data_IF_769886650101
#
_entry.id   IF_769886650101
#
_cell.length_a   1.000
_cell.length_b   1.000
_cell.length_c   1.000
_cell.angle_alpha   90.00
_cell.angle_beta   90.00
_cell.angle_gamma   90.00
#
_symmetry.space_group_name_H-M   'P 1'
#
loop_
_entity.id
_entity.type
_entity.pdbx_description
1 polymer ?
#
# COMPACT_ATOMS: atom_id res chain seq x y z
N UNK A 1 -8.38 10.34 16.96
CA UNK A 1 -6.97 9.99 15.96
C UNK A 1 -7.53 10.19 14.43
N UNK A 2 -6.80 10.79 14.17
CA UNK A 2 -7.02 11.66 12.46
C UNK A 2 -7.03 10.59 11.59
N UNK A 3 -8.19 10.32 10.71
CA UNK A 3 -8.17 9.17 9.83
C UNK A 3 -6.40 9.42 8.49
N UNK A 4 -5.98 10.46 8.37
CA UNK A 4 -4.64 10.57 7.75
C UNK A 4 -3.33 9.63 8.66
N UNK A 5 -3.66 10.10 9.88
CA UNK A 5 -2.86 8.87 10.90
C UNK A 5 -3.27 7.11 10.74
N UNK A 6 -4.72 6.94 10.97
CA UNK A 6 -4.70 5.48 10.99
C UNK A 6 -4.67 5.31 9.11
N UNK A 7 -4.10 5.87 8.26
CA UNK A 7 -3.98 5.68 6.83
C UNK A 7 -2.47 5.28 7.36
N UNK A 8 -1.71 6.19 7.39
CA UNK A 8 -0.29 5.71 7.75
C UNK A 8 0.00 4.63 8.26
N UNK A 9 -0.68 4.57 9.94
CA UNK A 9 -0.13 3.56 10.83
C UNK A 9 -0.49 2.12 9.98
N UNK A 10 -1.57 1.93 9.27
CA UNK A 10 -2.17 0.79 8.75
C UNK A 10 -1.32 0.75 7.54
N UNK A 11 -1.13 1.34 6.93
CA UNK A 11 0.24 1.69 5.89
C UNK A 11 1.47 1.31 6.01
N UNK A 12 1.60 1.56 6.74
CA UNK A 12 3.06 0.91 8.60
C UNK A 12 3.34 -0.28 8.21
N UNK A 13 1.82 -1.15 8.60
CA UNK A 13 1.89 -2.46 8.81
C UNK A 13 1.77 -3.35 7.95
N UNK A 14 0.89 -2.49 6.79
CA UNK A 14 0.82 -3.00 5.20
C UNK A 14 2.37 -3.38 4.83
N UNK A 15 2.84 -2.22 4.59
CA UNK A 15 4.42 -2.54 4.27
C UNK A 15 5.63 -3.71 4.73
N UNK A 16 5.20 -3.74 6.12
CA UNK A 16 5.97 -4.56 6.86
C UNK A 16 5.90 -5.93 6.94
N UNK A 17 4.56 -5.93 6.15
CA UNK A 17 3.77 -7.63 6.19
C UNK A 17 4.63 -8.16 4.76
N UNK A 18 4.20 -6.82 3.73
CA UNK A 18 5.06 -6.73 2.28
C UNK A 18 6.45 -7.05 1.99
N UNK A 19 7.25 -6.41 2.93
CA UNK A 19 8.26 -6.41 2.88
C UNK A 19 8.72 -7.78 3.53
N UNK A 20 8.47 -8.55 4.57
CA UNK A 20 8.34 -9.77 4.99
C UNK A 20 8.17 -10.99 4.23
N UNK A 21 7.02 -10.64 2.75
CA UNK A 21 6.65 -11.32 1.73
C UNK A 21 7.76 -11.00 0.90
N UNK A 22 8.52 -10.00 0.57
CA UNK A 22 9.42 -10.02 -0.30
C UNK A 22 10.86 -10.79 -0.11
N UNK A 23 11.28 -10.53 0.91
CA UNK A 23 12.32 -11.40 1.98
C UNK A 23 12.10 -12.84 1.50
N UNK A 24 10.98 -13.17 1.99
CA UNK A 24 10.80 -14.58 1.99
C UNK A 24 10.60 -15.41 0.92
N UNK A 25 10.27 -14.57 -0.45
CA UNK A 25 10.18 -15.03 -1.57
C UNK A 25 11.74 -14.71 -2.36
N UNK A 26 12.46 -14.10 -1.98
CA UNK A 26 13.77 -13.35 -2.87
C UNK A 26 14.79 -14.74 -1.94
N UNK A 27 14.65 -15.39 -0.55
CA UNK A 27 15.07 -16.35 -0.19
C UNK A 27 14.78 -17.73 -0.79
N UNK A 28 13.73 -17.98 -1.12
CA UNK A 28 13.39 -18.92 -1.55
C UNK A 28 13.80 -19.18 -3.46
N UNK A 29 14.13 -18.03 -3.58
CA UNK A 29 15.12 -18.16 -4.75
C UNK A 29 13.66 -17.96 -5.87
N UNK A 30 12.21 -17.56 -5.67
CA UNK A 30 10.89 -17.38 -6.12
C UNK A 30 10.99 -16.25 -7.12
N UNK A 31 10.55 -16.22 -8.68
CA UNK A 31 10.25 -14.94 -9.23
C UNK A 31 11.40 -13.95 -9.55
N UNK A 32 12.90 -14.60 -9.60
CA UNK A 32 13.84 -13.93 -9.48
C UNK A 32 14.05 -12.08 -9.52
N UNK A 33 13.46 -12.73 -10.98
CA UNK A 33 13.27 -11.56 -12.30
C UNK A 33 12.34 -10.29 -11.34
N UNK A 34 11.14 -10.43 -11.01
CA UNK A 34 10.64 -9.69 -10.28
C UNK A 34 11.04 -9.41 -8.91
N UNK A 35 12.10 -8.25 -8.67
CA UNK A 35 12.69 -7.53 -7.55
C UNK A 35 11.96 -6.28 -7.57
N UNK A 36 11.48 -6.22 -6.83
CA UNK A 36 10.64 -4.57 -6.28
C UNK A 36 11.91 -3.52 -6.34
N UNK A 37 13.18 -3.96 -5.56
CA UNK A 37 14.11 -3.54 -5.20
C UNK A 37 15.09 -2.47 -6.05
N UNK A 38 14.99 -3.36 -6.92
CA UNK A 38 16.13 -3.41 -7.99
C UNK A 38 15.24 -2.48 -8.96
N UNK A 39 13.92 -2.97 -8.80
CA UNK A 39 12.48 -1.76 -10.01
C UNK A 39 12.85 -0.39 -9.45
N UNK A 40 13.19 0.01 -8.27
CA UNK A 40 13.09 1.09 -7.65
C UNK A 40 14.48 1.65 -7.43
N UNK A 41 15.57 1.32 -7.45
CA UNK A 41 16.90 1.23 -7.92
C UNK A 41 16.89 2.07 -9.91
N UNK A 42 15.99 1.28 -10.57
CA UNK A 42 15.82 1.51 -11.68
C UNK A 42 14.97 2.62 -11.95
N UNK A 43 14.56 3.12 -11.26
CA UNK A 43 13.72 4.57 -11.12
C UNK A 43 14.17 5.90 -10.90
N UNK A 44 15.51 5.52 -9.85
CA UNK A 44 16.32 6.63 -10.04
C UNK A 44 17.03 6.31 -8.54
N UNK A 45 16.41 5.34 -7.86
CA UNK A 45 17.18 5.09 -6.15
C UNK A 45 18.61 4.92 -6.42
N UNK A 46 19.64 5.98 -5.77
CA UNK A 46 21.00 6.01 -5.96
C UNK A 46 21.46 4.62 -5.15
N UNK A 47 21.26 3.70 -4.33
CA UNK A 47 21.37 2.27 -3.59
C UNK A 47 20.15 1.88 -3.40
N UNK A 48 20.64 0.58 -2.80
CA UNK A 48 19.33 -0.37 -2.48
C UNK A 48 18.79 0.04 -0.86
N UNK A 49 19.77 1.07 -0.52
CA UNK A 49 19.40 1.00 1.41
C UNK A 49 18.08 2.17 0.43
N UNK A 50 17.93 3.02 -0.06
CA UNK A 50 17.85 4.65 -0.60
C UNK A 50 16.34 3.61 -1.59
N UNK A 51 15.77 2.63 -2.14
CA UNK A 51 15.04 1.91 -2.50
C UNK A 51 14.20 1.38 -1.30
N UNK A 52 14.82 0.89 -0.67
CA UNK A 52 13.96 0.33 0.62
C UNK A 52 13.28 1.58 1.18
N UNK A 53 13.82 2.79 1.55
CA UNK A 53 13.39 3.85 1.49
C UNK A 53 12.42 4.46 1.42
N UNK A 54 12.29 4.51 -0.21
CA UNK A 54 11.17 4.84 -0.87
C UNK A 54 10.13 3.66 -0.94
N UNK A 55 10.67 2.60 -0.81
CA UNK A 55 9.34 1.61 -0.31
C UNK A 55 8.48 1.54 0.41
N UNK A 56 9.07 2.42 1.83
CA UNK A 56 8.73 3.09 2.92
C UNK A 56 7.67 3.91 2.79
N UNK A 57 7.88 4.95 2.09
CA UNK A 57 7.57 6.04 1.99
C UNK A 57 6.20 5.70 1.42
N UNK A 58 6.58 5.62 0.05
CA UNK A 58 5.62 5.14 -1.09
C UNK A 58 4.39 4.38 0.13
N UNK A 59 4.29 2.72 0.79
CA UNK A 59 3.80 2.10 1.25
C UNK A 59 2.90 3.22 2.54
N UNK A 60 3.88 3.71 3.18
CA UNK A 60 3.29 4.47 4.47
C UNK A 60 2.39 5.73 3.90
N UNK A 61 3.50 6.96 3.60
CA UNK A 61 3.11 7.92 3.40
C UNK A 61 2.09 7.89 2.20
N UNK A 62 2.65 7.79 0.51
CA UNK A 62 1.52 7.94 -0.27
C UNK A 62 0.30 6.79 -0.31
N UNK A 63 0.45 5.69 -0.30
CA UNK A 63 -0.74 4.88 -0.36
C UNK A 63 -1.61 5.12 0.75
N UNK A 64 -0.90 5.13 2.61
CA UNK A 64 -1.79 4.90 3.65
C UNK A 64 -2.20 6.15 3.70
N UNK A 65 -1.69 7.47 2.74
CA UNK A 65 -2.70 8.95 3.03
C UNK A 65 -3.75 8.58 1.49
N UNK A 66 -3.40 7.87 0.79
CA UNK A 66 -4.44 7.98 -0.61
C UNK A 66 -5.81 6.56 -0.06
N UNK A 67 -5.09 6.22 0.63
CA UNK A 67 -6.24 4.81 0.97
C UNK A 67 -7.08 5.44 2.62
N UNK A 68 -6.48 6.76 3.07
CA UNK A 68 -7.43 7.10 3.79
C UNK A 68 -8.43 8.32 3.05
N UNK A 69 -8.06 8.80 2.06
CA UNK A 69 -8.79 9.57 1.33
C UNK A 69 -9.76 8.71 0.37
N UNK A 70 -9.35 7.42 0.07
CA UNK A 70 -10.47 6.84 -0.86
C UNK A 70 -11.44 6.25 0.34
N UNK A 71 -10.95 5.93 1.36
CA UNK A 71 -11.83 5.68 2.71
C UNK A 71 -12.90 6.37 2.90
N UNK A 72 -13.08 7.70 3.16
CA UNK A 72 -13.76 9.18 2.72
C UNK A 72 -14.81 9.18 1.49
N UNK A 73 -14.82 8.03 0.44
CA UNK A 73 -15.01 8.52 -0.43
C UNK A 73 -16.27 7.55 -0.26
N UNK A 74 -16.14 6.53 0.84
CA UNK A 74 -17.11 5.37 0.39
C UNK A 74 -17.68 5.26 1.93
N UNK A 75 -18.51 5.26 1.91
CA UNK A 75 -19.37 5.06 3.76
C UNK A 75 -19.33 3.63 3.73
N UNK A 76 -19.60 2.62 3.49
CA UNK A 76 -19.33 1.45 3.60
C UNK A 76 -17.85 0.78 4.68
N UNK A 77 -18.35 0.13 5.94
CA UNK A 77 -17.44 -0.60 7.15
C UNK A 77 -16.88 -1.82 6.53
N UNK A 78 -17.11 -2.45 5.26
CA UNK A 78 -16.46 -3.61 4.88
C UNK A 78 -14.87 -3.24 4.44
N UNK A 79 -14.06 -2.46 5.53
CA UNK A 79 -12.71 -2.25 5.09
C UNK A 79 -11.57 -2.88 4.37
N UNK A 80 -12.12 -4.34 4.76
CA UNK A 80 -11.27 -5.29 4.03
C UNK A 80 -11.39 -5.34 3.10
N UNK A 81 -12.62 -5.16 2.25
CA UNK A 81 -12.90 -4.89 0.80
C UNK A 81 -12.63 -4.01 0.31
N UNK A 82 -12.52 -2.44 0.80
CA UNK A 82 -12.10 -1.55 0.30
C UNK A 82 -10.71 -1.75 0.25
N UNK A 83 -9.81 -1.95 1.47
CA UNK A 83 -8.23 -2.86 0.61
C UNK A 83 -7.85 -3.42 -0.07
N UNK A 84 -8.80 -4.47 -0.71
CA UNK A 84 -8.57 -5.16 -1.73
C UNK A 84 -8.81 -4.52 -2.96
N UNK A 85 -9.94 -3.95 -3.34
CA UNK A 85 -10.02 -2.81 -4.48
C UNK A 85 -9.12 -2.35 -4.29
N UNK A 86 -8.88 -1.07 -3.24
CA UNK A 86 -7.55 -0.19 -3.49
C UNK A 86 -6.22 -0.96 -3.50
N UNK A 87 -6.02 -1.99 -3.25
CA UNK A 87 -5.03 -2.98 -3.60
C UNK A 87 -4.83 -3.22 -5.66
N UNK A 88 -6.17 -3.69 -6.16
CA UNK A 88 -6.12 -3.45 -7.06
C UNK A 88 -5.73 -2.68 -7.97
N UNK A 89 -6.63 -1.37 -7.27
CA UNK A 89 -5.79 0.24 -8.08
C UNK A 89 -4.77 0.27 -7.82
N UNK A 90 -3.91 0.19 -6.87
CA UNK A 90 -2.66 0.43 -6.56
C UNK A 90 -1.90 -0.47 -7.64
N UNK A 91 -2.01 -1.92 -7.59
CA UNK A 91 -1.59 -2.60 -8.90
C UNK A 91 -1.85 -1.85 -10.47
N UNK A 92 -2.97 -1.12 -10.88
CA UNK A 92 -3.38 -0.49 -11.84
C UNK A 92 -2.15 0.31 -12.57
N UNK A 93 -1.98 0.99 -11.03
CA UNK A 93 -1.01 2.47 -11.30
C UNK A 93 0.40 1.59 -11.68
N UNK A 94 1.24 0.56 -10.38
CA UNK A 94 2.24 0.00 -10.84
C UNK A 94 1.98 -0.27 -12.27
N UNK A 95 1.35 -1.45 -13.11
CA UNK A 95 1.23 -1.64 -14.19
C UNK A 95 1.05 -0.71 -15.36
N UNK A 96 0.45 0.36 -15.37
CA UNK A 96 0.29 1.33 -16.60
C UNK A 96 1.23 2.75 -16.20
N UNK A 97 1.46 2.82 -15.09
CA UNK A 97 2.72 3.89 -15.07
C UNK A 97 4.11 3.49 -14.48
N UNK A 98 4.19 2.94 -13.18
CA UNK A 98 5.55 2.40 -12.62
C UNK A 98 6.81 1.25 -13.34
N UNK A 99 5.75 0.61 -14.15
CA UNK A 99 6.27 -0.37 -15.11
C UNK A 99 6.95 0.09 -16.64
N UNK A 100 5.89 0.62 -17.11
CA UNK A 100 6.69 1.69 -18.31
C UNK A 100 7.63 2.36 -18.16
N UNK A 101 7.81 3.47 -16.84
CA UNK A 101 8.76 4.56 -16.35
C UNK A 101 10.82 3.20 -15.84
N UNK A 102 9.99 2.46 -15.45
CA UNK A 102 11.12 1.33 -15.08
C UNK A 102 11.85 0.61 -16.66
N UNK A 103 11.25 1.19 -17.64
CA UNK A 103 11.65 0.16 -18.56
C UNK A 103 11.37 -1.11 -19.02
N UNK A 104 10.21 -1.75 -18.37
CA UNK A 104 9.93 -3.05 -18.04
C UNK A 104 8.67 -3.74 -18.64
N UNK A 105 8.39 -2.16 -19.10
CA UNK A 105 7.28 -1.91 -20.27
C UNK A 105 6.03 -2.65 -19.95
N UNK A 106 4.82 -2.03 -20.46
CA UNK A 106 3.40 -2.56 -19.97
C UNK A 106 3.70 -3.83 -19.22
N UNK A 107 2.55 -4.26 -18.31
CA UNK A 107 2.36 -5.01 -17.24
C UNK A 107 3.75 -5.88 -17.18
N UNK A 108 4.34 -5.21 -16.89
CA UNK A 108 5.75 -6.01 -17.05
C UNK A 108 6.51 -6.92 -17.52
N UNK A 109 5.98 -6.98 -18.97
CA UNK A 109 6.10 -7.88 -20.24
C UNK A 109 7.65 -8.16 -20.53
N UNK A 110 8.67 -7.60 -20.54
CA UNK A 110 9.86 -7.32 -20.19
C UNK A 110 10.36 -7.83 -19.58
N UNK A 111 9.62 -8.29 -18.21
CA UNK A 111 10.38 -9.41 -17.10
C UNK A 111 9.80 -10.38 -17.13
N UNK A 112 8.59 -10.64 -17.68
CA UNK A 112 8.33 -12.20 -17.63
C UNK A 112 6.45 -12.34 -17.74
N UNK A 113 6.02 -13.17 -17.95
CA UNK A 113 4.88 -13.76 -18.30
C UNK A 113 3.78 -13.34 -16.60
N UNK A 114 4.80 -13.74 -15.76
CA UNK A 114 4.19 -14.11 -14.48
C UNK A 114 4.43 -12.42 -13.51
N UNK A 115 4.83 -11.70 -14.00
CA UNK A 115 4.82 -10.18 -13.92
C UNK A 115 3.29 -9.91 -13.29
N UNK A 116 2.46 -9.91 -13.93
CA UNK A 116 1.16 -9.29 -13.75
C UNK A 116 0.75 -9.94 -12.17
N UNK A 117 0.65 -11.31 -12.45
CA UNK A 117 0.18 -12.08 -11.44
C UNK A 117 0.78 -11.67 -10.42
N UNK A 118 1.65 -12.26 -10.34
CA UNK A 118 2.38 -12.41 -8.95
C UNK A 118 2.53 -10.92 -8.51
N UNK A 119 2.58 -9.42 -8.89
CA UNK A 119 2.49 -8.62 -8.54
C UNK A 119 0.87 -7.91 -7.78
N UNK A 120 0.21 -8.70 -8.58
CA UNK A 120 -1.48 -8.38 -8.25
C UNK A 120 -1.40 -9.24 -6.69
N UNK A 121 -1.00 -10.69 -6.54
CA UNK A 121 -0.88 -10.97 -5.39
C UNK A 121 -0.28 -10.05 -4.56
N UNK A 122 0.82 -9.70 -4.23
CA UNK A 122 1.27 -8.89 -3.57
C UNK A 122 0.35 -7.57 -3.01
N UNK A 123 -0.08 -7.22 -4.33
CA UNK A 123 -0.65 -5.94 -3.91
C UNK A 123 -2.14 -6.46 -3.19
N UNK A 124 -2.83 -7.31 -3.47
CA UNK A 124 -3.88 -7.65 -2.85
C UNK A 124 -3.72 -8.13 -1.59
N UNK A 125 -2.55 -8.81 -0.90
CA UNK A 125 -1.68 -8.80 0.20
C UNK A 125 -1.97 -7.51 1.27
N UNK A 126 -0.65 -6.42 0.41
CA UNK A 126 -0.64 -5.31 1.05
C UNK A 126 -2.46 -4.41 1.08
N UNK A 127 -3.21 -4.58 0.27
CA UNK A 127 -4.52 -3.74 0.25
C UNK A 127 -5.29 -4.54 1.41
N UNK A 128 -5.17 -5.65 1.35
CA UNK A 128 -6.13 -6.54 2.31
C UNK A 128 -5.65 -5.85 3.68
N UNK A 129 -4.63 -5.99 4.10
CA UNK A 129 -3.72 -5.83 5.48
C UNK A 129 -3.95 -4.16 5.85
N UNK A 130 -3.81 -3.87 4.63
CA UNK A 130 -4.02 -2.35 4.71
C UNK A 130 -5.93 -1.82 5.49
N UNK A 131 -6.19 -2.54 4.76
CA UNK A 131 -8.04 -1.79 4.87
C UNK A 131 -8.55 -2.85 6.46
N UNK A 132 -7.90 -4.13 6.47
CA UNK A 132 -8.24 -4.58 7.83
C UNK A 132 -7.69 -3.79 8.98
N UNK A 133 -6.40 -3.31 9.02
CA UNK A 133 -5.50 -2.54 10.29
C UNK A 133 -6.42 -1.38 10.15
N UNK A 134 -6.27 -0.76 9.04
CA UNK A 134 -7.27 0.92 9.19
C UNK A 134 -8.69 0.58 9.67
N UNK A 135 -9.60 -0.43 9.35
CA UNK A 135 -11.06 -0.50 10.15
C UNK A 135 -10.09 -1.44 11.64
N UNK A 136 -9.73 -2.22 12.03
CA UNK A 136 -9.26 -2.16 13.61
C UNK A 136 -8.84 -0.88 13.98
N UNK A 137 -8.13 -0.14 13.70
CA UNK A 137 -7.64 1.21 14.11
C UNK A 137 -8.98 1.99 14.20
N UNK A 138 -10.09 1.86 13.58
CA UNK A 138 -11.37 2.98 13.38
C UNK A 138 -12.00 2.95 14.26
N UNK A 139 -12.09 1.26 14.72
CA UNK A 139 -12.40 1.03 15.72
C UNK A 139 -12.51 1.23 17.13
N UNK A 140 -11.43 0.85 17.37
CA UNK A 140 -10.32 1.33 18.33
C UNK A 140 -10.33 2.73 19.26
N UNK A 141 -9.94 3.67 18.15
CA UNK A 141 -9.88 5.35 18.41
C UNK A 141 -11.08 5.73 16.97
N UNK A 142 -12.43 5.89 17.97
CA UNK A 142 -13.44 6.34 16.90
C UNK A 142 -13.23 8.18 16.92
N UNK A 143 -13.47 8.99 16.10
CA UNK A 143 -13.05 10.46 15.90
C UNK A 143 -13.68 11.15 17.24
N UNK A 144 -12.95 12.03 17.86
CA UNK A 144 -14.07 12.67 18.60
C UNK A 144 -15.30 13.31 17.97
N UNK A 145 -16.40 13.20 19.10
CA UNK A 145 -17.37 13.49 18.09
C UNK A 145 -17.28 14.95 18.34
N UNK A 146 -18.05 16.23 17.22
CA UNK A 146 -18.14 17.69 17.22
C UNK A 146 -18.55 17.86 18.76
N UNK A 147 -17.71 19.12 19.47
CA UNK A 147 -18.06 19.53 20.37
C UNK A 147 -19.24 20.19 20.66
N UNK A 148 -20.46 19.78 20.76
CA UNK A 148 -21.82 20.81 20.67
C UNK A 148 -21.77 21.98 21.50
N UNK A 149 -21.63 23.53 20.22
CA UNK A 149 -21.37 24.43 21.32
C UNK A 149 -22.62 25.05 22.48
N UNK A 150 -23.65 24.15 22.05
CA UNK A 150 -25.02 24.35 23.10
C UNK A 150 -24.85 23.73 24.33
N UNK A 151 -23.70 23.05 24.89
CA UNK A 151 -23.58 22.13 25.88
C UNK A 151 -23.14 23.58 27.19
N UNK A 152 -23.53 24.10 28.19
CA UNK A 152 -22.85 25.03 28.82
C UNK A 152 -21.57 24.62 29.63
N UNK A 153 -20.64 24.92 29.98
CA UNK A 153 -19.37 24.74 30.69
C UNK A 153 -19.77 24.73 31.87
N UNK A 154 -20.32 24.20 32.71
CA UNK A 154 -20.65 23.83 34.61
C UNK A 154 -19.37 24.33 34.95
#
# INVERSE_FOLDING_TARGET
MSNSLRGMLAGLIATLVLSGVLILKANMGLWSELNLIRLLVSLGSIQTVAAWMDHFIVGVVVWGLLFAAFDSLWESRAYWLKGLIFGVFAWLMMMVLFMPLAKAGWFGTRIGPAAAYVTLGMHLIYGLVLGVVYGLLTAYYPAKAPENPSTPRG
#
